data_IF_591905982549
#
_entry.id   IF_591905982549
#
_cell.length_a   1.000
_cell.length_b   1.000
_cell.length_c   1.000
_cell.angle_alpha   90.00
_cell.angle_beta   90.00
_cell.angle_gamma   90.00
#
_symmetry.space_group_name_H-M   'P 1'
#
loop_
_entity.id
_entity.type
_entity.pdbx_description
1 polymer ?
#
# COMPACT_ATOMS: atom_id res chain seq x y z
N UNK A 1 -14.49 -5.01 40.40
CA UNK A 1 -13.37 -3.22 39.88
C UNK A 1 -12.16 -3.55 39.86
N UNK A 2 -11.34 -5.24 39.90
CA UNK A 2 -10.13 -5.42 39.10
C UNK A 2 -10.15 -5.39 37.71
N UNK A 3 -11.18 -6.13 37.44
CA UNK A 3 -11.12 -6.22 35.42
C UNK A 3 -11.05 -5.10 34.59
N UNK A 4 -11.80 -3.85 35.44
CA UNK A 4 -11.67 -2.42 34.32
C UNK A 4 -10.33 -2.13 34.19
N UNK A 5 -9.57 -2.25 35.44
CA UNK A 5 -7.63 -1.61 35.65
C UNK A 5 -7.56 -2.69 34.15
N UNK A 6 -7.78 -3.92 34.87
CA UNK A 6 -6.96 -5.04 33.21
C UNK A 6 -7.47 -3.99 31.84
N UNK A 7 -8.27 -4.16 31.93
CA UNK A 7 -9.11 -4.01 30.37
C UNK A 7 -8.74 -2.18 29.63
N UNK A 8 -8.34 -1.78 30.90
CA UNK A 8 -7.80 -0.23 30.28
C UNK A 8 -6.47 -0.44 30.08
N UNK A 9 -5.82 -1.16 30.73
CA UNK A 9 -4.47 -1.47 30.18
C UNK A 9 -4.57 -2.12 28.51
N UNK A 10 -4.89 -2.89 28.62
CA UNK A 10 -5.30 -3.68 27.48
C UNK A 10 -5.76 -2.97 26.36
N UNK A 11 -6.70 -2.20 26.54
CA UNK A 11 -7.78 -0.73 25.26
C UNK A 11 -5.92 0.06 25.46
N UNK A 12 -5.34 0.77 26.15
CA UNK A 12 -4.31 1.70 26.23
C UNK A 12 -3.18 0.88 25.08
N UNK A 13 -2.97 -0.35 25.04
CA UNK A 13 -1.74 -1.39 24.91
C UNK A 13 -1.71 -1.48 23.08
N UNK A 14 -3.15 -1.82 22.87
CA UNK A 14 -3.56 -2.05 21.53
C UNK A 14 -3.69 -0.60 20.85
N UNK A 15 -4.20 0.49 21.60
CA UNK A 15 -3.96 1.90 21.04
C UNK A 15 -2.39 2.37 20.57
N UNK A 16 -1.86 1.67 21.44
CA UNK A 16 -0.54 2.04 21.33
C UNK A 16 0.26 1.19 20.27
N UNK A 17 -0.08 0.03 20.29
CA UNK A 17 0.34 -0.71 18.61
C UNK A 17 0.07 -0.21 17.94
N UNK A 18 -1.42 -0.17 17.62
CA UNK A 18 -2.09 0.30 16.53
C UNK A 18 -1.62 1.60 16.22
N UNK A 19 -1.28 2.85 17.00
CA UNK A 19 -0.38 4.13 16.13
C UNK A 19 0.73 3.79 16.17
N UNK A 20 1.53 3.07 16.58
CA UNK A 20 3.11 2.78 16.30
C UNK A 20 3.50 2.30 14.46
N UNK A 21 2.29 1.43 14.77
CA UNK A 21 2.35 0.47 13.44
C UNK A 21 1.50 1.76 12.09
N UNK A 22 0.57 2.62 12.53
CA UNK A 22 0.44 3.21 11.71
C UNK A 22 1.36 4.68 11.43
N UNK A 23 2.37 5.06 12.21
CA UNK A 23 3.14 5.62 11.82
C UNK A 23 4.41 4.98 11.14
N UNK A 24 4.99 4.06 11.20
CA UNK A 24 5.80 3.02 10.99
C UNK A 24 5.09 3.21 9.11
N UNK A 25 3.45 2.67 9.18
CA UNK A 25 2.97 1.96 7.94
C UNK A 25 3.56 3.93 6.77
N UNK A 26 2.90 4.79 7.33
CA UNK A 26 3.15 6.11 6.80
C UNK A 26 4.55 6.48 6.46
N UNK A 27 5.35 5.67 7.15
CA UNK A 27 6.96 6.28 7.03
C UNK A 27 7.42 5.20 5.91
N UNK A 28 7.09 4.30 5.79
CA UNK A 28 7.12 3.49 5.25
C UNK A 28 7.04 3.41 3.96
N UNK A 29 6.38 4.65 3.40
CA UNK A 29 5.86 5.02 1.90
C UNK A 29 5.43 3.62 1.50
N UNK A 30 4.36 3.21 2.36
CA UNK A 30 3.71 2.07 1.55
C UNK A 30 2.32 2.80 1.02
N UNK A 31 2.26 4.59 1.13
CA UNK A 31 0.98 4.95 0.53
C UNK A 31 1.25 5.55 -0.75
N UNK A 32 2.80 5.31 -1.26
CA UNK A 32 3.70 5.39 -2.16
C UNK A 32 2.96 5.54 -3.45
N UNK A 33 2.46 4.10 -3.84
CA UNK A 33 1.87 3.20 -4.79
C UNK A 33 0.72 4.36 -5.63
N UNK A 34 1.44 5.45 -5.99
CA UNK A 34 0.48 6.46 -7.09
C UNK A 34 0.33 6.18 -8.44
N UNK A 35 1.03 4.56 -8.41
CA UNK A 35 0.66 4.55 -10.22
C UNK A 35 0.50 2.69 -10.17
N UNK A 36 -0.96 2.41 -9.91
CA UNK A 36 -1.45 1.03 -9.69
C UNK A 36 -1.13 0.38 -11.15
N UNK A 37 -0.48 -1.24 -10.97
CA UNK A 37 -0.66 -1.33 -12.50
C UNK A 37 -1.86 -1.66 -13.63
N UNK A 38 -3.20 -0.86 -12.63
CA UNK A 38 -4.32 -1.33 -14.43
C UNK A 38 -3.85 0.06 -14.67
N UNK A 39 -3.26 1.20 -14.29
CA UNK A 39 -3.26 2.64 -15.09
C UNK A 39 -2.47 2.38 -15.88
N UNK A 40 -1.20 1.88 -15.85
CA UNK A 40 0.14 1.18 -16.61
C UNK A 40 -0.59 0.29 -17.66
N UNK A 41 -1.70 -0.71 -17.73
CA UNK A 41 -1.77 -1.62 -18.23
C UNK A 41 -3.09 -0.64 -19.74
N UNK A 42 -3.55 0.41 -19.01
CA UNK A 42 -5.30 0.91 -20.03
C UNK A 42 -4.67 2.13 -20.43
N UNK A 43 -3.17 2.73 -20.16
CA UNK A 43 -2.90 3.74 -20.82
C UNK A 43 -1.53 3.51 -21.47
N UNK A 44 -0.87 2.29 -20.75
CA UNK A 44 0.49 2.11 -21.70
C UNK A 44 -0.11 1.64 -23.01
N UNK A 45 -0.35 2.23 -24.03
CA UNK A 45 -0.56 1.60 -25.27
C UNK A 45 0.80 0.92 -25.55
N UNK A 46 0.06 -0.28 -26.45
CA UNK A 46 1.21 -1.20 -26.36
C UNK A 46 2.02 -0.82 -27.77
N UNK A 47 2.95 -0.49 -27.75
CA UNK A 47 4.17 0.16 -28.77
C UNK A 47 4.01 -1.21 -29.61
N UNK A 48 3.77 -0.80 -31.07
CA UNK A 48 3.38 -1.89 -32.27
C UNK A 48 4.36 -2.39 -32.46
N UNK A 49 4.42 -3.65 -32.30
CA UNK A 49 6.18 -4.60 -32.63
C UNK A 49 6.35 -4.11 -34.07
N UNK A 50 7.72 -4.05 -34.01
CA UNK A 50 8.80 -3.35 -35.20
C UNK A 50 7.90 -3.95 -36.41
N UNK A 51 7.45 -3.34 -37.37
CA UNK A 51 7.05 -3.70 -38.54
C UNK A 51 8.00 -4.34 -39.07
N UNK A 52 7.62 -5.59 -39.28
CA UNK A 52 8.99 -6.48 -40.21
C UNK A 52 8.84 -5.93 -42.05
N UNK A 53 9.17 -5.03 -42.47
CA UNK A 53 9.67 -4.43 -43.62
C UNK A 53 10.21 -5.37 -44.58
N UNK A 54 9.87 -6.88 -44.27
CA UNK A 54 10.41 -7.38 -45.73
C UNK A 54 9.67 -7.23 -46.54
N UNK A 55 9.81 -5.87 -47.47
CA UNK A 55 9.35 -5.79 -48.77
C UNK A 55 10.70 -5.89 -49.95
N UNK A 56 10.65 -6.92 -50.53
CA UNK A 56 12.05 -7.26 -51.29
C UNK A 56 13.11 -7.86 -50.88
#
# INVERSE_FOLDING_TARGET
>A
MSAIVILLIASISVSAIFLAAFIWSVRSGQMDDDFSPPQRILFDNPVNPPSNNNQQ
#
